data_IF_460578387011
#
_entry.id   IF_460578387011
#
_cell.length_a   1.000
_cell.length_b   1.000
_cell.length_c   1.000
_cell.angle_alpha   90.00
_cell.angle_beta   90.00
_cell.angle_gamma   90.00
#
_symmetry.space_group_name_H-M   'P 1'
#
loop_
_entity.id
_entity.type
_entity.pdbx_description
1 polymer ?
#
# COMPACT_ATOMS: atom_id res chain seq x y z
N UNK A 1 14.60 -2.79 16.05
CA UNK A 1 13.73 -1.88 15.04
C UNK A 1 12.74 -2.77 14.42
N UNK A 2 11.10 -2.02 14.85
CA UNK A 2 10.02 -2.65 14.90
C UNK A 2 9.98 -3.06 13.05
N UNK A 3 10.48 -1.37 12.46
CA UNK A 3 10.83 -1.39 11.13
C UNK A 3 11.53 -0.87 10.49
N UNK A 4 12.29 -1.36 9.89
CA UNK A 4 13.80 -0.35 9.24
C UNK A 4 13.41 -0.51 7.40
N UNK A 5 13.49 0.71 6.45
CA UNK A 5 13.71 0.90 5.06
C UNK A 5 15.01 0.47 4.43
N UNK A 6 15.36 0.09 3.72
CA UNK A 6 16.57 -0.46 3.17
C UNK A 6 16.75 0.18 1.57
N UNK A 7 17.61 1.18 0.83
CA UNK A 7 17.50 1.06 -0.42
C UNK A 7 18.49 0.52 -1.20
N UNK A 8 18.75 0.36 -2.03
CA UNK A 8 19.65 0.13 -2.94
C UNK A 8 20.36 -1.46 -2.62
N UNK A 9 19.27 -2.17 -1.75
CA UNK A 9 19.80 -3.39 -1.16
C UNK A 9 18.88 -4.52 -2.11
N UNK A 10 19.25 -5.52 -2.75
CA UNK A 10 18.63 -6.75 -3.37
C UNK A 10 17.71 -7.22 -2.40
N UNK A 11 15.88 -7.82 -3.05
CA UNK A 11 15.34 -8.15 -2.19
C UNK A 11 15.77 -9.91 -2.17
N UNK A 12 15.39 -10.20 -1.20
CA UNK A 12 15.79 -11.86 -0.83
C UNK A 12 15.63 -12.47 0.59
N UNK A 13 15.52 -13.52 0.83
CA UNK A 13 15.23 -14.00 2.21
C UNK A 13 16.56 -14.13 3.07
N UNK A 14 16.18 -13.17 4.22
CA UNK A 14 16.63 -13.30 5.60
C UNK A 14 16.52 -13.35 6.52
N UNK A 15 16.51 -13.91 7.77
CA UNK A 15 16.17 -13.55 8.71
C UNK A 15 16.40 -13.03 10.17
N UNK A 16 17.95 -11.92 9.21
CA UNK A 16 18.17 -10.61 10.41
C UNK A 16 18.56 -9.86 9.42
N UNK A 17 18.79 -8.90 9.08
CA UNK A 17 19.19 -7.68 8.55
C UNK A 17 20.79 -7.06 9.18
N UNK A 18 21.76 -7.24 8.89
CA UNK A 18 23.34 -7.40 9.04
C UNK A 18 23.77 -6.69 8.08
N UNK A 19 24.27 -5.80 8.05
CA UNK A 19 24.69 -4.56 7.37
C UNK A 19 26.38 -5.06 6.86
N UNK A 20 26.71 -5.63 7.12
CA UNK A 20 28.28 -6.60 6.89
C UNK A 20 28.15 -7.03 5.89
N UNK A 21 27.45 -7.86 5.69
CA UNK A 21 26.49 -8.63 4.64
C UNK A 21 25.89 -8.41 3.32
N UNK A 22 25.29 -6.55 3.47
CA UNK A 22 25.17 -6.05 2.73
C UNK A 22 26.04 -4.59 2.55
N UNK A 23 26.94 -4.75 1.94
CA UNK A 23 27.96 -3.91 1.28
C UNK A 23 28.10 -2.97 2.49
N UNK A 24 27.97 -2.86 3.53
CA UNK A 24 27.91 -2.40 4.61
C UNK A 24 26.86 -0.68 4.75
N UNK A 25 25.93 -1.30 3.93
CA UNK A 25 24.59 -0.18 3.88
C UNK A 25 23.45 -0.22 4.99
N UNK A 26 23.40 1.01 5.93
CA UNK A 26 23.27 0.74 6.62
C UNK A 26 21.27 1.33 6.52
N UNK A 27 20.55 0.73 7.24
CA UNK A 27 19.03 1.48 7.09
C UNK A 27 18.86 2.86 7.15
N UNK A 28 18.42 3.38 6.11
CA UNK A 28 18.25 4.60 5.94
C UNK A 28 16.85 5.06 6.83
N UNK A 29 15.87 4.41 6.61
CA UNK A 29 14.54 4.67 8.12
C UNK A 29 15.09 3.33 8.86
N UNK A 30 14.09 4.04 10.22
CA UNK A 30 14.06 3.08 11.61
C UNK A 30 12.88 3.66 12.40
N UNK A 31 11.92 2.72 11.93
CA UNK A 31 10.94 2.85 13.37
C UNK A 31 10.93 2.17 14.44
N UNK A 32 10.79 2.63 15.78
CA UNK A 32 10.81 1.93 16.93
C UNK A 32 9.37 2.54 17.27
N UNK A 33 8.74 1.31 17.95
CA UNK A 33 7.23 1.60 18.58
C UNK A 33 7.15 1.09 20.16
N UNK A 34 6.84 2.14 20.70
CA UNK A 34 7.04 2.14 22.61
C UNK A 34 6.05 0.75 22.82
N UNK A 35 6.45 -0.31 23.45
CA UNK A 35 5.51 -0.88 24.52
C UNK A 35 6.08 -0.90 25.96
N UNK A 36 5.28 -1.31 27.03
CA UNK A 36 5.00 -0.96 28.21
C UNK A 36 6.41 -1.63 28.82
N UNK A 37 6.84 -2.46 28.47
CA UNK A 37 8.62 -3.20 28.94
C UNK A 37 9.78 -2.09 28.47
N UNK A 38 9.32 -1.25 27.50
CA UNK A 38 10.65 -0.03 26.73
C UNK A 38 11.15 0.76 27.90
N UNK A 39 12.67 0.74 28.38
CA UNK A 39 12.99 1.38 29.43
C UNK A 39 13.63 2.86 28.52
N UNK A 40 13.89 3.99 29.32
CA UNK A 40 14.26 5.36 28.60
C UNK A 40 15.69 5.07 27.89
N UNK A 41 16.48 4.43 29.30
CA UNK A 41 17.61 4.22 29.04
C UNK A 41 17.95 3.25 27.46
N UNK A 42 17.00 2.62 27.40
CA UNK A 42 17.15 1.41 25.97
C UNK A 42 17.39 2.33 24.83
N UNK A 43 16.23 3.39 25.21
CA UNK A 43 15.75 3.76 24.12
C UNK A 43 16.78 4.98 23.36
N UNK A 44 17.20 5.78 24.44
CA UNK A 44 18.90 6.52 24.42
C UNK A 44 19.79 5.90 23.70
N UNK A 45 20.18 4.00 24.28
CA UNK A 45 21.32 3.56 23.34
C UNK A 45 20.85 2.87 22.01
N UNK A 46 19.45 3.14 21.43
CA UNK A 46 19.72 2.90 20.26
C UNK A 46 19.29 3.83 19.30
N UNK A 47 18.86 5.30 19.63
CA UNK A 47 19.40 6.65 19.21
C UNK A 47 20.69 6.79 19.05
N UNK A 48 21.57 6.63 20.06
CA UNK A 48 23.00 6.32 19.49
C UNK A 48 23.63 5.57 19.02
N UNK A 49 23.33 4.45 18.94
CA UNK A 49 23.78 3.22 17.61
C UNK A 49 23.07 3.31 16.54
N UNK A 50 21.66 4.19 16.28
CA UNK A 50 21.34 4.55 15.06
C UNK A 50 22.19 5.14 14.14
N UNK A 51 22.24 6.34 15.79
CA UNK A 51 23.50 7.78 14.96
C UNK A 51 24.79 7.52 14.77
N UNK A 52 25.20 6.32 15.20
CA UNK A 52 27.00 5.82 15.08
C UNK A 52 27.13 5.08 13.50
N UNK A 53 25.82 4.28 13.28
CA UNK A 53 25.37 3.45 12.19
C UNK A 53 25.37 3.93 10.60
N UNK A 54 25.25 5.63 10.82
CA UNK A 54 24.81 5.59 9.98
C UNK A 54 23.08 6.13 9.27
N UNK A 55 22.24 5.84 9.69
CA UNK A 55 20.57 5.67 10.11
C UNK A 55 20.43 7.19 9.83
N UNK A 56 19.52 7.72 8.38
CA UNK A 56 19.26 8.77 8.08
C UNK A 56 17.81 9.57 9.11
N UNK A 57 16.75 8.58 8.96
CA UNK A 57 15.74 8.98 9.68
C UNK A 57 15.42 7.95 10.95
N UNK A 58 14.94 8.53 11.55
CA UNK A 58 14.74 7.60 12.86
C UNK A 58 13.32 8.14 13.77
N UNK A 59 12.33 7.62 13.94
CA UNK A 59 10.91 7.25 14.18
C UNK A 59 10.73 6.66 15.48
N UNK A 60 10.47 7.80 16.69
CA UNK A 60 9.82 6.63 17.74
C UNK A 60 8.38 7.22 18.28
N UNK A 61 7.53 6.10 18.08
CA UNK A 61 6.04 6.40 18.61
C UNK A 61 5.78 5.86 19.70
N UNK A 62 4.88 6.22 20.77
CA UNK A 62 4.42 5.98 21.97
C UNK A 62 2.81 5.69 21.85
N UNK A 63 2.26 4.60 21.62
CA UNK A 63 0.99 4.30 20.97
C UNK A 63 0.58 4.55 22.20
N UNK A 64 1.00 4.38 23.48
CA UNK A 64 -0.06 4.83 24.98
C UNK A 64 0.02 6.03 25.06
N UNK A 65 0.52 6.92 24.86
CA UNK A 65 0.66 8.71 24.91
C UNK A 65 0.47 9.50 23.57
N UNK A 66 0.03 8.22 22.38
CA UNK A 66 0.28 8.86 21.50
C UNK A 66 1.07 10.38 21.16
N UNK A 67 2.34 9.84 20.98
CA UNK A 67 3.23 10.62 20.47
C UNK A 67 4.72 10.04 19.60
N UNK A 68 4.82 11.17 18.89
CA UNK A 68 5.33 10.53 17.91
C UNK A 68 6.88 11.71 18.04
N UNK A 69 8.13 11.02 18.22
CA UNK A 69 9.37 11.33 18.20
C UNK A 69 10.36 11.42 17.18
N UNK A 70 10.73 12.71 16.44
CA UNK A 70 11.53 11.86 15.04
C UNK A 70 12.84 12.63 14.99
N UNK A 71 13.66 11.99 14.36
CA UNK A 71 15.11 12.60 14.47
C UNK A 71 15.57 12.41 12.94
N UNK A 72 16.34 13.79 12.27
CA UNK A 72 16.55 13.47 10.82
C UNK A 72 18.57 13.82 10.88
N UNK A 73 19.06 12.97 10.44
CA UNK A 73 20.90 12.90 9.93
C UNK A 73 21.31 14.23 9.44
N UNK A 74 21.66 15.35 10.32
CA UNK A 74 22.65 15.68 9.66
C UNK A 74 24.02 16.27 9.49
N UNK A 75 24.84 16.74 9.04
CA UNK A 75 26.08 15.86 8.63
C UNK A 75 26.96 15.17 9.49
N UNK A 76 26.74 16.01 11.00
CA UNK A 76 27.68 15.34 12.35
C UNK A 76 26.80 14.29 13.39
N UNK A 77 25.28 14.19 13.77
CA UNK A 77 24.49 13.49 13.92
C UNK A 77 23.15 13.37 13.78
N UNK A 78 22.32 12.50 13.86
CA UNK A 78 20.78 12.53 14.21
C UNK A 78 20.19 13.77 15.11
N UNK A 79 19.40 15.19 14.78
CA UNK A 79 19.03 15.88 15.12
C UNK A 79 17.74 15.58 15.39
N UNK A 80 17.32 16.37 16.68
CA UNK A 80 15.95 16.31 16.61
C UNK A 80 14.75 16.77 15.63
N UNK A 81 13.80 16.65 15.18
CA UNK A 81 12.57 17.36 14.78
C UNK A 81 11.79 17.96 15.57
N UNK A 82 12.01 19.25 15.26
CA UNK A 82 11.09 20.11 16.42
C UNK A 82 9.85 20.23 16.01
N UNK A 83 9.02 20.46 14.92
CA UNK A 83 7.72 19.99 14.40
C UNK A 83 7.49 18.84 13.79
N UNK A 84 7.45 17.33 14.22
CA UNK A 84 6.84 16.36 13.85
C UNK A 84 5.49 16.14 13.70
N UNK A 85 4.34 16.76 13.78
CA UNK A 85 3.18 16.75 13.60
C UNK A 85 3.13 17.44 11.59
N UNK A 86 2.93 17.25 11.14
CA UNK A 86 2.60 17.41 9.59
C UNK A 86 3.88 17.09 8.96
N UNK A 87 5.33 17.03 9.69
CA UNK A 87 6.48 16.58 8.89
C UNK A 87 6.53 15.32 7.80
N UNK A 88 7.12 15.61 6.87
CA UNK A 88 7.43 14.33 5.70
C UNK A 88 8.96 13.94 5.44
N UNK A 89 8.60 12.98 5.82
CA UNK A 89 10.09 12.03 5.32
C UNK A 89 10.86 12.40 3.89
N UNK A 90 12.05 12.81 4.12
CA UNK A 90 12.53 13.17 3.14
C UNK A 90 12.73 11.79 2.38
N UNK A 91 12.66 10.80 2.68
CA UNK A 91 12.90 8.91 1.90
C UNK A 91 12.42 8.28 1.46
N UNK A 92 10.68 8.59 2.50
CA UNK A 92 10.04 7.65 2.24
C UNK A 92 9.12 8.75 1.24
N UNK A 93 8.90 10.23 1.13
CA UNK A 93 7.47 11.02 1.10
C UNK A 93 6.61 10.71 1.97
N UNK A 94 6.63 10.28 3.03
CA UNK A 94 5.21 9.76 3.88
C UNK A 94 5.19 11.21 4.24
N UNK A 95 3.65 11.50 5.27
CA UNK A 95 3.70 12.73 6.31
C UNK A 95 3.16 11.69 7.32
N UNK A 96 3.83 12.54 8.34
CA UNK A 96 3.40 12.19 9.79
C UNK A 96 2.23 13.23 10.05
N UNK A 97 0.83 12.75 11.02
CA UNK A 97 -0.14 13.93 11.87
C UNK A 97 -0.63 12.82 12.81
N UNK A 98 -0.38 13.59 13.98
CA UNK A 98 -0.90 13.15 15.20
C UNK A 98 -2.18 13.38 15.53
N UNK A 99 -3.38 12.66 15.61
CA UNK A 99 -4.68 13.55 16.19
C UNK A 99 -5.26 12.88 17.00
N UNK A 100 -5.95 13.30 18.00
CA UNK A 100 -6.11 13.24 19.42
C UNK A 100 -6.45 11.67 19.58
N UNK A 101 -6.52 11.09 18.62
CA UNK A 101 -6.64 9.48 18.71
C UNK A 101 -5.27 8.94 18.49
N UNK A 102 -5.02 8.86 17.75
CA UNK A 102 -3.51 7.98 16.81
C UNK A 102 -2.98 9.02 15.86
N UNK A 103 -2.03 8.34 15.53
CA UNK A 103 -0.92 8.94 14.45
C UNK A 103 -1.63 8.37 13.02
N UNK A 104 -2.25 9.20 12.46
CA UNK A 104 -2.44 8.93 11.19
C UNK A 104 -0.57 8.80 10.26
N UNK A 105 -0.80 7.84 9.21
CA UNK A 105 0.31 8.45 8.00
C UNK A 105 -0.52 8.53 6.53
N UNK A 106 0.16 9.40 6.20
CA UNK A 106 -0.22 9.57 4.69
C UNK A 106 0.67 8.87 3.96
N UNK A 107 0.59 8.86 2.83
CA UNK A 107 1.27 8.43 1.12
C UNK A 107 1.75 9.47 0.68
N UNK A 108 2.97 9.91 -0.34
CA UNK A 108 3.25 10.88 -1.11
C UNK A 108 1.82 11.02 -1.91
N UNK A 109 0.54 10.49 -2.31
CA UNK A 109 -0.18 10.87 -2.71
C UNK A 109 -1.17 11.47 -1.80
N UNK A 110 -1.00 12.25 -0.79
CA UNK A 110 -1.69 12.73 0.21
C UNK A 110 -2.98 11.98 1.09
N UNK A 111 -3.49 11.00 0.42
CA UNK A 111 -3.73 9.98 0.54
C UNK A 111 -3.66 9.09 2.12
N UNK A 112 -4.55 8.53 3.33
CA UNK A 112 -4.28 8.17 4.25
C UNK A 112 -3.42 6.73 4.15
N UNK A 113 -2.67 5.91 4.95
CA UNK A 113 -2.40 4.39 4.79
C UNK A 113 -3.87 4.00 5.58
N UNK A 114 -4.72 3.17 5.11
CA UNK A 114 -5.35 2.61 5.43
C UNK A 114 -5.40 1.41 6.06
N UNK A 115 -6.03 0.57 7.17
CA UNK A 115 -5.80 -0.53 7.54
C UNK A 115 -5.61 -1.32 7.20
N UNK A 116 -4.59 -2.43 7.17
CA UNK A 116 -4.00 -3.73 6.47
C UNK A 116 -5.93 -4.44 6.15
N UNK A 117 -6.40 -4.59 7.17
CA UNK A 117 -7.77 -5.28 7.19
C UNK A 117 -8.86 -4.52 6.37
N UNK A 118 -9.03 -3.82 6.41
CA UNK A 118 -9.96 -2.46 5.56
C UNK A 118 -9.32 -2.54 3.50
N UNK A 119 -7.96 -2.44 3.67
CA UNK A 119 -7.79 -2.86 2.40
C UNK A 119 -7.90 -4.16 1.81
N UNK A 120 -7.81 -5.07 2.86
CA UNK A 120 -8.27 -6.33 2.39
C UNK A 120 -9.44 -7.34 2.04
N UNK A 121 -10.31 -6.37 2.78
CA UNK A 121 -11.82 -6.51 2.81
C UNK A 121 -12.35 -5.27 1.40
N UNK A 122 -11.51 -4.17 1.04
CA UNK A 122 -12.33 -3.54 -0.62
C UNK A 122 -11.58 -4.56 -1.63
N UNK A 123 -10.26 -5.34 -1.56
CA UNK A 123 -9.65 -5.77 -2.57
C UNK A 123 -10.89 -7.21 -2.84
N UNK A 124 -11.29 -7.68 -1.85
CA UNK A 124 -12.20 -8.76 -1.83
C UNK A 124 -13.49 -8.65 -2.64
N UNK A 125 -14.09 -7.22 -1.90
CA UNK A 125 -15.67 -6.81 -2.84
C UNK A 125 -15.16 -6.18 -3.88
N UNK A 126 -14.50 -5.98 -4.53
CA UNK A 126 -13.56 -5.78 -5.89
C UNK A 126 -13.43 -6.38 -6.46
N UNK A 127 -12.92 -7.61 -6.17
CA UNK A 127 -12.50 -8.58 -6.68
C UNK A 127 -14.02 -9.99 -7.06
N UNK A 128 -14.88 -9.51 -5.94
CA UNK A 128 -16.28 -10.35 -6.58
C UNK A 128 -17.34 -9.42 -7.48
N UNK A 129 -16.64 -7.98 -7.88
CA UNK A 129 -17.33 -7.18 -8.58
C UNK A 129 -16.71 -7.32 -9.64
N UNK A 130 -15.79 -7.57 -10.12
CA UNK A 130 -14.73 -8.17 -11.18
C UNK A 130 -15.28 -9.71 -11.42
N UNK A 131 -15.52 -10.41 -10.94
CA UNK A 131 -15.86 -11.80 -11.25
C UNK A 131 -17.44 -11.71 -11.90
N UNK A 132 -18.35 -11.02 -11.09
CA UNK A 132 -19.86 -10.93 -10.99
C UNK A 132 -19.52 -10.17 -12.79
N UNK A 133 -19.02 -8.74 -13.03
CA UNK A 133 -18.86 -8.17 -13.79
C UNK A 133 -18.71 -8.87 -15.20
N UNK A 134 -17.64 -9.76 -15.17
CA UNK A 134 -16.94 -10.76 -16.11
C UNK A 134 -18.49 -11.93 -16.81
N UNK A 135 -19.27 -12.67 -15.36
CA UNK A 135 -20.03 -13.25 -15.70
C UNK A 135 -21.50 -12.46 -16.69
N UNK A 136 -21.78 -11.70 -16.02
CA UNK A 136 -22.79 -10.52 -17.21
C UNK A 136 -22.45 -10.59 -18.41
N UNK A 137 -20.57 -9.91 -18.74
CA UNK A 137 -20.63 -9.75 -20.39
C UNK A 137 -20.57 -11.16 -20.73
N UNK A 138 -20.36 -12.20 -20.23
CA UNK A 138 -20.33 -13.37 -20.57
C UNK A 138 -21.82 -13.97 -21.00
N UNK A 139 -22.68 -13.98 -20.46
CA UNK A 139 -23.66 -13.84 -20.51
C UNK A 139 -24.44 -13.17 -21.63
N UNK A 140 -24.30 -11.49 -21.75
CA UNK A 140 -24.82 -10.82 -22.49
C UNK A 140 -24.12 -11.51 -24.38
N UNK A 141 -22.57 -12.10 -24.39
CA UNK A 141 -22.50 -12.61 -25.36
C UNK A 141 -22.96 -13.84 -25.82
N UNK A 142 -23.43 -14.62 -24.56
CA UNK A 142 -24.03 -15.94 -25.45
C UNK A 142 -25.51 -15.59 -25.68
N UNK A 143 -26.40 -14.53 -25.68
CA UNK A 143 -27.68 -14.43 -25.38
C UNK A 143 -27.58 -13.59 -27.46
N UNK A 144 -26.63 -12.69 -27.30
CA UNK A 144 -26.22 -11.87 -28.49
C UNK A 144 -25.93 -12.86 -29.77
N UNK A 145 -25.24 -13.67 -29.38
CA UNK A 145 -24.64 -14.78 -30.43
C UNK A 145 -26.15 -15.79 -30.64
N UNK A 146 -26.94 -16.30 -29.72
CA UNK A 146 -28.29 -17.31 -30.00
C UNK A 146 -29.19 -16.38 -31.02
N UNK A 147 -29.20 -14.99 -30.26
CA UNK A 147 -30.14 -14.22 -31.19
C UNK A 147 -29.85 -13.92 -32.29
N UNK A 148 -28.06 -14.07 -32.76
CA UNK A 148 -27.73 -13.86 -34.01
C UNK A 148 -27.95 -14.98 -35.22
N UNK A 149 -27.49 -16.21 -34.02
CA UNK A 149 -28.01 -17.68 -35.10
C UNK A 149 -29.50 -17.54 -35.18
N UNK A 150 -30.48 -17.38 -34.63
CA UNK A 150 -32.04 -17.52 -34.63
C UNK A 150 -32.09 -16.64 -36.21
N UNK A 151 -32.05 -15.12 -35.78
CA UNK A 151 -32.29 -14.17 -37.06
C UNK A 151 -31.76 -14.91 -37.98
N UNK A 152 -30.46 -15.65 -37.87
CA UNK A 152 -29.95 -16.28 -39.44
C UNK A 152 -30.74 -16.97 -40.07
N UNK A 153 -31.31 -17.86 -38.95
CA UNK A 153 -32.29 -19.59 -39.46
C UNK A 153 -33.65 -18.79 -40.31
N UNK A 154 -33.93 -17.85 -38.99
CA UNK A 154 -34.81 -17.38 -39.63
C UNK A 154 -35.24 -16.40 -41.05
N UNK A 155 -34.12 -15.78 -41.17
CA UNK A 155 -33.70 -15.23 -42.94
C UNK A 155 -33.16 -16.06 -43.79
N UNK A 156 -32.83 -17.36 -43.89
CA UNK A 156 -33.35 -19.14 -44.34
C UNK A 156 -33.70 -19.27 -44.87
N UNK A 157 -35.04 -19.78 -43.57
CA UNK A 157 -36.34 -20.18 -44.00
C UNK A 157 -37.70 -20.01 -44.76
N UNK A 158 -37.51 -18.03 -45.12
CA UNK A 158 -38.19 -17.02 -45.37
C UNK A 158 -38.43 -17.17 -46.89
N UNK A 159 -37.75 -17.58 -47.13
CA UNK A 159 -37.71 -18.42 -49.20
C UNK A 159 -37.80 -19.42 -48.88
N UNK A 160 -38.09 -20.51 -47.99
CA UNK A 160 -38.20 -21.63 -48.92
C UNK A 160 -39.74 -21.88 -48.34
N UNK A 161 -40.66 -21.05 -47.21
CA UNK A 161 -42.01 -20.84 -47.15
C UNK A 161 -43.09 -19.95 -48.07
N UNK A 162 -42.23 -19.38 -48.76
CA UNK A 162 -42.48 -18.61 -50.20
C UNK A 162 -43.04 -16.84 -50.32
N UNK A 163 -42.80 -16.36 -49.13
CA UNK A 163 -42.86 -15.48 -48.31
C UNK A 163 -41.91 -14.20 -48.78
N UNK A 164 -42.13 -13.39 -49.75
CA UNK A 164 -41.23 -12.69 -50.19
C UNK A 164 -41.16 -11.25 -49.36
N UNK A 165 -40.21 -10.74 -48.72
CA UNK A 165 -39.70 -9.87 -47.79
C UNK A 165 -39.98 -8.67 -48.34
N UNK A 166 -40.24 -8.10 -49.73
CA UNK A 166 -40.98 -6.74 -50.52
C UNK A 166 -42.01 -6.89 -50.89
N UNK A 167 -43.12 -7.64 -50.00
CA UNK A 167 -44.36 -7.44 -50.51
C UNK A 167 -45.16 -7.26 -49.27
N UNK A 168 -44.64 -5.56 -48.40
CA UNK A 168 -45.62 -5.27 -47.93
C UNK A 168 -44.87 -3.83 -47.60
N UNK A 169 -46.33 -3.08 -48.84
CA UNK A 169 -46.06 -1.60 -48.53
C UNK A 169 -47.13 -0.45 -47.38
#
# INVERSE_FOLDING_TARGET
>A
PDVMVVFEVPKGDRGSYQQWKENNIAPQVVFEILSPGNTPKEMERKLLFYDRYGVEEYYLYDPQKNSLTGWLRSELFLDRIDEINGFVSPRLGIRFELTTETLMLYRPDDQPFTDYIEVQQQLEVAENRAILAEEELQQERQEKEIAQERAKRLEQLLPEAGIDPETNG
#
